data_IF_633994507367
#
_entry.id   IF_633994507367
#
_cell.length_a   1.000
_cell.length_b   1.000
_cell.length_c   1.000
_cell.angle_alpha   90.00
_cell.angle_beta   90.00
_cell.angle_gamma   90.00
#
_symmetry.space_group_name_H-M   'P 1'
#
loop_
_entity.id
_entity.type
_entity.pdbx_description
1 polymer ?
#
# COMPACT_ATOMS: atom_id res chain seq x y z
N UNK A 1 12.41 3.99 11.32
CA UNK A 1 12.96 2.79 10.73
C UNK A 1 12.27 3.12 9.31
N UNK A 2 12.27 3.94 8.39
CA UNK A 2 11.69 3.60 6.93
C UNK A 2 12.46 2.25 6.39
N UNK A 3 11.31 1.54 6.59
CA UNK A 3 11.96 0.37 5.82
C UNK A 3 11.84 0.88 4.36
N UNK A 4 12.96 0.46 4.13
CA UNK A 4 13.74 0.99 2.39
C UNK A 4 12.79 -0.43 1.80
N UNK A 5 11.33 -0.03 1.73
CA UNK A 5 10.87 -0.79 0.46
C UNK A 5 11.86 -0.84 -0.94
N UNK A 6 12.55 -1.86 -1.13
CA UNK A 6 14.02 -1.34 -1.52
C UNK A 6 13.68 -1.42 -3.08
N UNK A 7 14.65 -0.39 -3.54
CA UNK A 7 14.59 -0.13 -4.69
C UNK A 7 14.73 -0.51 -5.71
N UNK A 8 14.96 -2.17 -5.43
CA UNK A 8 14.70 -2.97 -6.18
C UNK A 8 13.37 -3.58 -6.47
N UNK A 9 12.65 -3.30 -6.45
CA UNK A 9 10.66 -3.39 -5.99
C UNK A 9 10.83 -3.83 -7.37
N UNK A 10 10.22 -5.00 -7.84
CA UNK A 10 9.87 -5.49 -9.59
C UNK A 10 8.32 -5.28 -9.74
N UNK A 11 8.57 -4.15 -10.77
CA UNK A 11 7.31 -3.46 -11.55
C UNK A 11 6.21 -5.07 -12.22
N UNK A 12 7.05 -5.83 -12.47
CA UNK A 12 5.98 -6.66 -13.22
C UNK A 12 5.34 -7.46 -12.07
N UNK A 13 5.82 -6.91 -10.65
CA UNK A 13 4.56 -7.60 -9.91
C UNK A 13 3.10 -6.78 -9.37
N UNK A 14 3.63 -5.62 -9.74
CA UNK A 14 2.96 -4.61 -9.59
C UNK A 14 1.25 -4.81 -10.08
N UNK A 15 0.82 -5.49 -11.00
CA UNK A 15 -0.12 -6.02 -11.45
C UNK A 15 -1.04 -6.86 -10.51
N UNK A 16 -0.49 -7.08 -9.44
CA UNK A 16 -0.96 -8.70 -8.50
C UNK A 16 -0.50 -7.84 -7.48
N UNK A 17 -0.26 -7.19 -6.66
CA UNK A 17 0.73 -6.47 -5.53
C UNK A 17 -0.08 -5.60 -4.89
N UNK A 18 -0.83 -4.20 -6.35
CA UNK A 18 -1.39 -3.15 -6.18
C UNK A 18 -3.27 -3.45 -5.51
N UNK A 19 -4.04 -4.24 -6.04
CA UNK A 19 -5.12 -4.54 -6.11
C UNK A 19 -4.92 -5.41 -4.54
N UNK A 20 -4.09 -6.35 -4.01
CA UNK A 20 -4.05 -6.29 -2.96
C UNK A 20 -3.83 -6.21 -2.28
N UNK A 21 -2.85 -4.99 -1.75
CA UNK A 21 -2.48 -4.22 -1.02
C UNK A 21 -3.86 -2.92 -1.05
N UNK A 22 -4.21 -2.60 -1.66
CA UNK A 22 -5.79 -1.29 -1.69
C UNK A 22 -6.50 -2.62 -0.92
N UNK A 23 -6.86 -3.68 -1.45
CA UNK A 23 -7.97 -4.44 -0.63
C UNK A 23 -7.86 -4.49 0.96
N UNK A 24 -6.10 -5.08 1.08
CA UNK A 24 -6.22 -5.22 2.65
C UNK A 24 -5.74 -3.84 3.24
N UNK A 25 -5.98 -2.65 2.45
CA UNK A 25 -6.11 -1.29 3.20
C UNK A 25 -7.68 -0.71 3.48
N UNK A 26 -8.65 -1.20 2.98
CA UNK A 26 -10.25 -1.17 2.69
C UNK A 26 -10.43 -1.70 3.65
N UNK A 27 -9.82 -3.35 3.92
CA UNK A 27 -10.93 -4.26 4.83
C UNK A 27 -10.12 -3.51 6.37
N UNK A 28 -8.81 -3.44 6.44
CA UNK A 28 -8.20 -2.20 7.45
C UNK A 28 -9.22 -1.20 8.03
N UNK A 29 -9.68 -0.39 6.73
CA UNK A 29 -10.04 1.05 7.39
C UNK A 29 -11.83 0.44 7.13
N UNK A 30 -12.07 -0.59 7.06
CA UNK A 30 -13.73 -0.39 7.42
C UNK A 30 -13.59 -0.97 8.77
N UNK A 31 -13.07 -1.55 9.64
CA UNK A 31 -12.97 -1.63 10.68
C UNK A 31 -12.62 -0.48 12.13
N UNK A 32 -13.91 0.11 12.10
CA UNK A 32 -13.55 1.57 12.86
C UNK A 32 -14.44 0.82 14.66
N UNK A 33 -13.67 1.17 15.63
CA UNK A 33 -12.86 2.37 15.74
C UNK A 33 -11.43 1.31 15.53
N UNK A 34 -10.20 1.87 15.18
CA UNK A 34 -8.46 1.67 14.54
C UNK A 34 -7.78 1.20 16.49
N UNK A 35 -7.59 0.69 16.36
CA UNK A 35 -6.41 0.37 17.08
C UNK A 35 -5.02 1.45 16.71
N UNK A 36 -4.46 1.88 17.69
CA UNK A 36 -2.78 2.52 17.53
C UNK A 36 -2.32 1.72 16.32
N UNK A 37 -1.97 0.15 16.33
CA UNK A 37 -1.21 -0.82 15.97
C UNK A 37 -1.97 -1.10 14.61
N UNK A 38 -3.43 -1.05 14.39
CA UNK A 38 -4.39 -1.27 13.09
C UNK A 38 -4.15 0.02 12.24
N UNK A 39 -3.96 1.43 13.23
CA UNK A 39 -3.47 2.96 12.48
C UNK A 39 -2.65 2.62 11.87
N UNK A 40 -1.10 1.92 12.63
CA UNK A 40 0.45 1.98 11.76
C UNK A 40 -0.27 1.05 10.88
N UNK A 41 -0.71 -0.30 10.92
CA UNK A 41 -0.83 -1.19 9.24
C UNK A 41 -1.38 0.02 8.54
N UNK A 42 -2.41 0.69 8.31
CA UNK A 42 -2.82 1.17 7.42
C UNK A 42 -1.83 2.69 6.85
N UNK A 43 -0.80 3.11 7.75
CA UNK A 43 -0.17 3.68 7.15
C UNK A 43 1.06 3.09 6.96
N UNK A 44 1.62 2.16 7.21
CA UNK A 44 2.37 1.67 6.35
C UNK A 44 1.59 0.50 4.89
N UNK A 45 0.63 0.18 4.93
CA UNK A 45 -0.31 0.26 3.66
C UNK A 45 -0.53 1.01 2.29
N UNK A 46 0.02 2.44 2.88
CA UNK A 46 -0.30 3.77 2.69
C UNK A 46 0.96 3.89 1.85
N UNK A 47 1.88 3.98 2.64
CA UNK A 47 3.51 4.66 1.74
C UNK A 47 3.88 3.23 1.01
N UNK A 48 3.38 1.89 1.18
CA UNK A 48 3.66 1.04 0.00
C UNK A 48 3.03 1.31 -1.42
N UNK A 49 1.33 1.10 -1.17
CA UNK A 49 1.08 1.80 -2.19
C UNK A 49 1.22 2.87 -2.80
N UNK A 50 1.72 4.39 -2.28
CA UNK A 50 2.26 5.08 -3.29
C UNK A 50 3.58 4.60 -3.87
N UNK A 51 4.17 3.93 -2.87
CA UNK A 51 6.08 3.69 -3.31
C UNK A 51 5.65 2.92 -4.69
N UNK A 52 4.93 2.20 -4.81
CA UNK A 52 4.64 1.30 -5.84
C UNK A 52 4.47 2.10 -7.08
N UNK A 53 3.27 2.76 -6.68
CA UNK A 53 2.81 3.59 -7.90
C UNK A 53 3.21 4.50 -8.67
N UNK A 54 4.79 5.62 -7.54
CA UNK A 54 5.37 6.09 -7.76
C UNK A 54 6.60 5.51 -9.11
N UNK A 55 7.27 4.21 -8.04
CA UNK A 55 8.14 3.21 -8.71
C UNK A 55 8.20 3.18 -10.18
N UNK A 56 6.43 2.59 -10.35
CA UNK A 56 6.35 1.67 -11.17
C UNK A 56 5.50 3.15 -12.37
N UNK A 57 5.03 4.09 -12.37
CA UNK A 57 4.67 5.08 -12.86
C UNK A 57 3.41 4.69 -13.69
N UNK A 58 2.42 4.08 -12.20
CA UNK A 58 1.21 3.57 -12.27
C UNK A 58 0.25 4.69 -11.72
N UNK A 59 -0.74 5.29 -12.70
CA UNK A 59 -1.40 6.22 -12.47
C UNK A 59 -2.11 5.74 -11.23
N UNK A 60 -3.07 6.76 -10.13
CA UNK A 60 -3.92 6.98 -9.55
C UNK A 60 -5.03 6.98 -9.77
N UNK A 61 -5.58 5.54 -10.79
CA UNK A 61 -6.64 5.32 -11.24
C UNK A 61 -8.21 5.65 -9.86
N UNK A 62 -8.91 7.07 -9.93
CA UNK A 62 -9.73 6.82 -9.01
C UNK A 62 -11.21 6.00 -9.53
N UNK A 63 -11.09 5.55 -8.54
CA UNK A 63 -12.42 4.45 -8.44
C UNK A 63 -13.10 5.16 -7.66
#
# INVERSE_FOLDING_TARGET
MTHNLESNYDCSSASSDLPALISELQNLQAQHPLSDEEQQEVNRLENQIRFIRNKCDIPHEQS
#
